data_IF_364331385787
#
_entry.id   IF_364331385787
#
_cell.length_a   1.000
_cell.length_b   1.000
_cell.length_c   1.000
_cell.angle_alpha   90.00
_cell.angle_beta   90.00
_cell.angle_gamma   90.00
#
_symmetry.space_group_name_H-M   'P 1'
#
loop_
_entity.id
_entity.type
_entity.pdbx_description
1 polymer ?
#
# COMPACT_ATOMS: atom_id res chain seq x y z
N UNK A 1 -7.82 26.87 -34.19
CA UNK A 1 -8.02 25.21 -34.18
C UNK A 1 -7.90 24.89 -32.49
N UNK A 2 -7.36 24.71 -32.10
CA UNK A 2 -7.23 24.18 -30.72
C UNK A 2 -8.35 25.16 -29.59
N UNK A 3 -8.00 26.23 -29.94
CA UNK A 3 -8.78 27.68 -28.56
C UNK A 3 -10.62 27.18 -29.36
N UNK A 4 -10.93 26.66 -30.58
CA UNK A 4 -12.77 26.43 -30.56
C UNK A 4 -12.78 25.22 -30.61
N UNK A 5 -11.92 24.15 -29.38
CA UNK A 5 -12.59 23.19 -29.26
C UNK A 5 -13.17 23.27 -27.53
N UNK A 6 -14.11 22.44 -27.29
CA UNK A 6 -14.92 21.97 -25.69
C UNK A 6 -13.48 21.83 -25.11
N UNK A 7 -14.05 22.73 -23.54
CA UNK A 7 -12.86 22.13 -22.82
C UNK A 7 -12.73 20.97 -22.43
N UNK A 8 -13.79 20.28 -22.45
CA UNK A 8 -13.53 18.50 -21.80
C UNK A 8 -13.54 17.77 -23.18
N UNK A 9 -13.02 18.17 -24.17
CA UNK A 9 -12.62 17.43 -25.62
C UNK A 9 -11.52 17.67 -25.28
N UNK A 10 -10.86 19.16 -24.96
CA UNK A 10 -9.34 19.29 -25.00
C UNK A 10 -8.02 18.53 -23.74
N UNK A 11 -9.50 18.46 -22.93
CA UNK A 11 -8.60 17.48 -21.40
C UNK A 11 -8.97 16.05 -21.57
N UNK A 12 -9.66 15.69 -22.18
CA UNK A 12 -9.11 14.69 -23.23
C UNK A 12 -8.04 13.93 -23.97
N UNK A 13 -8.09 14.85 -24.84
CA UNK A 13 -6.88 15.15 -25.70
C UNK A 13 -5.46 15.09 -24.69
N UNK A 14 -5.20 16.13 -23.53
CA UNK A 14 -4.27 16.14 -22.27
C UNK A 14 -4.00 14.73 -21.82
N UNK A 15 -5.25 13.99 -21.51
CA UNK A 15 -4.92 12.89 -21.22
C UNK A 15 -4.42 11.47 -21.86
N UNK A 16 -4.18 11.84 -22.99
CA UNK A 16 -3.67 11.61 -24.23
C UNK A 16 -1.83 11.92 -24.39
N UNK A 17 -1.80 12.95 -23.74
CA UNK A 17 -0.28 13.45 -23.73
C UNK A 17 0.79 12.92 -22.79
N UNK A 18 1.83 12.55 -22.94
CA UNK A 18 3.07 12.38 -22.08
C UNK A 18 3.51 13.68 -21.25
N UNK A 19 4.25 13.68 -20.12
CA UNK A 19 4.63 14.86 -19.39
C UNK A 19 5.04 15.54 -19.68
N UNK A 20 6.26 15.65 -20.64
CA UNK A 20 6.92 16.43 -21.95
C UNK A 20 6.37 17.01 -22.89
N UNK A 21 5.22 16.30 -23.32
CA UNK A 21 4.10 17.11 -24.25
C UNK A 21 3.24 17.82 -23.91
N UNK A 22 3.08 17.85 -22.73
CA UNK A 22 1.90 18.65 -22.40
C UNK A 22 2.60 19.95 -21.15
N UNK A 23 3.83 19.43 -21.12
CA UNK A 23 4.56 20.80 -20.91
C UNK A 23 5.08 21.80 -21.79
N UNK A 24 5.42 21.33 -23.01
CA UNK A 24 5.41 21.94 -24.06
C UNK A 24 4.74 21.97 -24.76
N UNK A 25 3.21 21.93 -24.61
CA UNK A 25 1.64 22.35 -24.74
C UNK A 25 1.62 23.82 -24.26
N UNK A 26 1.91 23.04 -22.59
CA UNK A 26 1.87 24.47 -21.68
C UNK A 26 2.59 25.74 -22.07
N UNK A 27 3.66 25.63 -23.20
CA UNK A 27 3.79 27.37 -23.10
C UNK A 27 3.82 27.73 -24.69
N UNK A 28 3.31 26.76 -25.24
CA UNK A 28 2.06 27.81 -26.63
C UNK A 28 2.00 28.73 -26.25
N UNK A 29 0.89 28.92 -25.56
CA UNK A 29 -0.13 30.03 -25.02
C UNK A 29 -0.73 29.95 -23.95
N UNK A 30 -1.24 31.49 -23.32
CA UNK A 30 -1.75 31.48 -21.70
C UNK A 30 -2.81 30.48 -21.26
N UNK A 31 -4.12 30.45 -22.43
CA UNK A 31 -5.12 29.44 -22.01
C UNK A 31 -4.95 28.36 -22.37
N UNK A 32 -3.59 26.84 -23.22
CA UNK A 32 -3.52 26.19 -22.77
C UNK A 32 -2.68 25.71 -21.72
N UNK A 33 -2.19 26.38 -21.51
CA UNK A 33 -1.10 26.84 -20.16
C UNK A 33 -2.16 26.32 -18.69
N UNK A 34 -3.02 27.81 -19.03
CA UNK A 34 -4.45 27.38 -17.60
C UNK A 34 -4.54 25.74 -17.85
N UNK A 35 -4.56 25.09 -18.54
CA UNK A 35 -5.74 23.85 -19.00
C UNK A 35 -4.70 22.51 -18.75
N UNK A 36 -3.54 22.75 -19.68
CA UNK A 36 -2.43 21.74 -19.31
C UNK A 36 -2.01 21.20 -17.89
N UNK A 37 -2.01 22.79 -17.37
CA UNK A 37 -1.81 23.08 -15.73
C UNK A 37 -2.38 22.18 -14.63
N UNK A 38 -4.12 22.08 -14.92
CA UNK A 38 -4.46 20.91 -13.94
C UNK A 38 -4.10 19.55 -14.51
N UNK A 39 -3.65 19.02 -15.66
CA UNK A 39 -3.13 17.93 -15.96
C UNK A 39 -2.02 17.93 -15.43
N UNK A 40 -1.11 18.31 -15.57
CA UNK A 40 0.74 18.23 -15.10
C UNK A 40 0.43 18.52 -13.73
N UNK A 41 -0.70 18.62 -12.77
CA UNK A 41 -0.63 18.47 -11.42
C UNK A 41 -1.53 17.61 -10.98
N UNK A 42 -2.51 16.48 -12.08
CA UNK A 42 -2.93 15.51 -11.41
C UNK A 42 -2.42 14.36 -10.75
N UNK A 43 -1.27 14.09 -10.85
CA UNK A 43 -0.64 13.04 -10.36
C UNK A 43 0.64 13.61 -10.31
N UNK A 44 1.20 13.21 -8.89
CA UNK A 44 2.45 13.77 -7.96
C UNK A 44 3.34 12.59 -7.55
N UNK A 45 4.55 12.78 -7.98
CA UNK A 45 5.52 11.56 -7.41
C UNK A 45 6.28 12.45 -6.48
N UNK A 46 6.34 11.74 -5.15
CA UNK A 46 7.83 11.80 -4.32
C UNK A 46 9.14 11.82 -4.70
N UNK A 47 9.64 12.08 -5.28
CA UNK A 47 11.14 10.99 -5.32
C UNK A 47 12.01 11.44 -4.07
N UNK A 48 12.90 10.74 -3.39
CA UNK A 48 13.75 11.14 -2.26
C UNK A 48 14.69 12.25 -3.13
N UNK A 49 15.29 12.46 -2.77
CA UNK A 49 16.87 12.87 -3.61
C UNK A 49 18.18 12.87 -2.24
N UNK A 50 18.82 12.21 -2.40
CA UNK A 50 19.31 11.29 -3.36
C UNK A 50 18.51 10.12 -2.95
N UNK A 51 18.78 9.40 -3.83
CA UNK A 51 17.73 8.01 -4.12
C UNK A 51 17.48 7.18 -2.96
N UNK A 52 18.96 6.63 -2.07
CA UNK A 52 19.24 6.37 -0.84
C UNK A 52 18.44 7.17 0.10
N UNK A 53 18.49 7.97 0.11
CA UNK A 53 17.76 9.04 1.23
C UNK A 53 16.28 9.15 1.14
N UNK A 54 15.67 7.64 1.15
CA UNK A 54 13.83 7.84 1.56
C UNK A 54 13.30 8.68 1.74
N UNK A 55 13.96 8.60 3.57
CA UNK A 55 13.57 9.69 4.72
C UNK A 55 13.51 10.97 4.18
N UNK A 56 14.35 11.64 3.59
CA UNK A 56 14.73 13.42 3.10
C UNK A 56 13.49 13.44 1.97
N UNK A 57 12.56 13.24 2.29
CA UNK A 57 11.13 13.99 1.55
C UNK A 57 11.27 15.77 1.76
N UNK A 58 10.70 16.65 1.11
CA UNK A 58 10.56 17.93 1.24
C UNK A 58 9.01 17.88 1.73
N UNK A 59 8.43 17.92 3.78
CA UNK A 59 7.51 17.89 3.79
C UNK A 59 6.43 18.90 3.46
N UNK A 60 6.37 20.17 2.90
CA UNK A 60 6.30 20.93 2.58
C UNK A 60 5.95 21.50 1.05
N UNK A 61 6.37 19.81 0.21
CA UNK A 61 6.53 19.96 -1.35
C UNK A 61 5.75 20.84 -2.41
N UNK A 62 4.99 21.05 -3.35
CA UNK A 62 4.68 21.98 -4.17
C UNK A 62 3.46 22.61 -2.94
N UNK A 63 3.53 24.49 -3.80
CA UNK A 63 2.55 25.15 -3.12
C UNK A 63 1.08 24.37 -3.49
N UNK A 64 0.22 25.03 -2.53
CA UNK A 64 -1.39 24.71 -2.13
C UNK A 64 -2.38 25.04 -3.56
N UNK A 65 -2.04 25.69 -4.45
CA UNK A 65 -2.35 26.36 -5.65
C UNK A 65 -2.18 25.05 -6.93
N UNK A 66 -0.46 24.30 -6.58
CA UNK A 66 -0.56 23.24 -7.68
C UNK A 66 -1.49 22.30 -7.18
N UNK A 67 -1.33 21.72 -5.96
CA UNK A 67 -2.19 20.59 -5.23
C UNK A 67 -3.25 20.25 -5.20
N UNK A 68 -4.23 21.25 -4.95
CA UNK A 68 -5.68 21.35 -5.48
C UNK A 68 -5.98 20.63 -7.03
N UNK A 69 -5.26 20.75 -8.22
CA UNK A 69 -5.42 19.56 -8.90
C UNK A 69 -4.99 18.02 -8.60
N UNK A 70 -4.37 17.61 -7.62
CA UNK A 70 -3.81 16.59 -7.17
C UNK A 70 -4.78 15.59 -6.98
N UNK A 71 -4.85 14.05 -7.65
CA UNK A 71 -5.69 13.22 -7.46
C UNK A 71 -5.04 11.75 -7.25
N UNK A 72 -3.89 11.74 -7.70
CA UNK A 72 -3.20 10.56 -7.42
C UNK A 72 -1.62 11.11 -7.03
N UNK A 73 -1.44 10.32 -6.23
CA UNK A 73 0.27 10.62 -5.06
C UNK A 73 0.55 9.20 -5.10
N UNK A 74 2.03 9.34 -5.54
CA UNK A 74 2.75 8.07 -5.75
C UNK A 74 4.34 8.54 -4.65
N UNK A 75 4.58 7.89 -3.68
CA UNK A 75 6.39 8.18 -3.29
C UNK A 75 6.83 6.48 -3.90
N UNK A 76 7.46 7.32 -4.84
CA UNK A 76 8.74 6.24 -5.58
C UNK A 76 9.66 6.72 -5.44
N UNK A 77 10.79 6.02 -5.17
CA UNK A 77 12.26 6.57 -4.81
C UNK A 77 13.07 6.18 -6.22
N UNK A 78 12.27 6.41 -7.46
CA UNK A 78 13.42 5.87 -8.51
C UNK A 78 13.80 4.55 -8.99
N UNK A 79 14.39 3.73 -10.29
CA UNK A 79 15.22 2.47 -10.76
C UNK A 79 15.85 2.10 -9.85
N UNK A 80 17.03 3.53 -9.76
CA UNK A 80 18.71 2.84 -9.02
C UNK A 80 18.18 2.81 -7.54
N UNK A 81 17.20 3.11 -6.71
CA UNK A 81 17.03 2.62 -5.68
C UNK A 81 17.02 1.64 -5.15
N UNK A 82 18.09 0.76 -3.71
CA UNK A 82 18.29 0.07 -3.39
C UNK A 82 17.09 -0.87 -3.10
N UNK A 83 16.17 -1.80 -3.88
CA UNK A 83 14.31 -2.63 -3.65
C UNK A 83 14.67 -3.35 -2.51
N UNK A 84 16.29 -3.84 -2.05
CA UNK A 84 16.18 -4.86 -0.89
C UNK A 84 16.08 -4.67 0.42
N UNK A 85 15.93 -3.43 0.98
CA UNK A 85 16.10 -3.09 2.08
C UNK A 85 14.84 -1.68 2.53
N UNK A 86 14.09 -2.39 3.59
CA UNK A 86 13.73 -1.39 4.36
C UNK A 86 14.28 -0.53 5.18
N UNK A 87 13.95 1.11 5.34
CA UNK A 87 14.85 2.07 6.11
C UNK A 87 15.23 1.32 7.57
N UNK A 88 14.74 0.59 8.30
CA UNK A 88 15.22 -0.21 9.43
C UNK A 88 15.96 -0.17 9.50
N UNK A 89 16.28 -1.57 8.46
CA UNK A 89 17.31 -1.99 8.06
C UNK A 89 19.10 -0.82 8.46
N UNK A 90 18.83 -0.30 8.02
CA UNK A 90 19.45 1.56 7.55
C UNK A 90 20.15 1.93 9.17
N UNK A 91 18.50 1.83 10.12
CA UNK A 91 18.46 2.45 11.29
C UNK A 91 19.61 1.17 11.95
N UNK A 92 20.76 1.60 12.54
CA UNK A 92 21.56 0.38 13.22
C UNK A 92 21.28 1.08 14.58
N UNK A 93 20.26 2.07 15.53
CA UNK A 93 20.04 2.32 16.93
C UNK A 93 19.09 1.55 17.45
N UNK A 94 18.37 0.61 17.08
CA UNK A 94 17.20 -0.01 17.65
C UNK A 94 17.39 -0.77 18.79
N UNK A 95 18.95 -1.16 19.06
CA UNK A 95 19.00 -2.59 19.45
C UNK A 95 19.91 -2.27 20.96
N UNK A 96 20.89 -0.83 21.20
CA UNK A 96 21.90 -1.05 21.93
C UNK A 96 21.37 0.19 23.21
N UNK A 97 19.80 0.32 23.80
CA UNK A 97 19.68 0.98 24.81
C UNK A 97 18.91 -0.12 25.45
N UNK A 98 18.90 -0.88 26.86
CA UNK A 98 18.07 -0.91 27.63
C UNK A 98 17.22 -0.04 28.14
N UNK A 99 15.68 -0.45 27.42
CA UNK A 99 14.63 1.06 27.56
C UNK A 99 14.10 -0.15 28.97
N UNK A 100 14.88 -0.04 29.61
CA UNK A 100 14.44 -0.91 31.37
C UNK A 100 13.72 0.87 32.11
N UNK A 101 13.86 1.61 31.88
CA UNK A 101 13.47 2.37 32.52
C UNK A 101 12.35 4.01 31.03
N UNK A 102 11.38 2.90 31.09
CA UNK A 102 9.85 3.46 30.22
C UNK A 102 9.77 4.82 31.65
N UNK A 103 9.93 6.11 30.92
CA UNK A 103 9.61 7.41 31.28
C UNK A 103 7.89 7.11 31.20
N UNK A 104 7.04 7.15 32.14
CA UNK A 104 6.09 7.25 31.47
C UNK A 104 5.16 8.31 31.36
N UNK A 105 5.48 9.39 30.94
CA UNK A 105 4.91 10.62 30.71
C UNK A 105 4.53 11.44 29.42
N UNK A 106 5.00 10.92 28.27
CA UNK A 106 4.99 11.72 27.13
C UNK A 106 4.55 11.14 25.76
N UNK A 107 3.78 9.88 26.02
CA UNK A 107 3.62 9.04 24.88
C UNK A 107 2.49 9.37 24.30
N UNK A 108 1.48 10.32 23.97
CA UNK A 108 -0.37 10.47 23.73
C UNK A 108 -0.43 11.71 23.22
N UNK A 109 0.60 12.89 22.48
CA UNK A 109 0.43 14.05 22.14
C UNK A 109 1.52 14.17 20.51
N UNK A 110 0.63 14.30 19.61
CA UNK A 110 1.50 14.53 18.43
C UNK A 110 2.36 15.86 18.13
N UNK A 111 2.72 16.89 19.46
CA UNK A 111 3.24 17.55 19.22
C UNK A 111 4.62 16.84 20.43
N UNK A 112 4.17 16.29 21.22
CA UNK A 112 5.55 15.76 22.08
C UNK A 112 6.87 14.81 21.10
N UNK A 113 6.12 14.46 19.80
CA UNK A 113 7.24 13.73 18.95
C UNK A 113 8.27 14.54 18.19
N UNK A 114 8.67 15.69 18.50
CA UNK A 114 9.99 16.50 18.02
C UNK A 114 10.96 15.66 17.47
N UNK A 115 11.40 15.60 16.38
CA UNK A 115 12.18 14.09 15.62
C UNK A 115 12.31 13.33 16.93
N UNK A 116 12.15 11.82 16.36
CA UNK A 116 12.42 10.82 17.40
C UNK A 116 13.82 10.26 16.95
N UNK A 117 14.32 10.53 18.02
CA UNK A 117 16.12 10.60 18.30
C UNK A 117 16.50 9.07 19.06
N UNK A 118 17.73 8.41 18.55
CA UNK A 118 18.28 7.12 18.97
C UNK A 118 19.56 7.63 19.49
N UNK A 119 20.24 7.48 20.39
CA UNK A 119 21.33 7.54 20.71
C UNK A 119 22.98 7.07 20.10
N UNK A 120 23.23 7.43 19.46
CA UNK A 120 24.91 7.03 18.43
C UNK A 120 26.25 7.45 19.23
N UNK A 121 27.29 6.60 19.61
CA UNK A 121 28.37 7.35 19.90
C UNK A 121 28.13 8.01 20.96
N UNK A 122 26.83 8.28 21.94
CA UNK A 122 26.75 9.35 22.98
C UNK A 122 26.35 11.00 22.08
N UNK A 123 26.02 10.52 20.82
CA UNK A 123 24.75 11.90 20.67
C UNK A 123 23.06 11.15 20.04
N UNK A 124 22.54 12.22 20.00
CA UNK A 124 21.05 12.44 19.62
C UNK A 124 21.04 11.99 17.74
N UNK A 125 20.99 10.59 17.05
CA UNK A 125 20.60 10.51 15.95
C UNK A 125 19.11 10.34 15.28
N UNK A 126 18.54 11.06 14.92
CA UNK A 126 17.33 11.07 14.25
C UNK A 126 17.36 9.86 13.83
N UNK A 127 15.77 9.25 13.61
CA UNK A 127 15.48 7.46 13.29
C UNK A 127 15.18 7.67 11.87
N UNK A 128 15.74 7.50 10.74
CA UNK A 128 15.53 8.16 9.50
C UNK A 128 13.84 7.19 9.27
N UNK A 129 13.55 6.39 9.45
CA UNK A 129 12.05 5.77 9.71
C UNK A 129 10.67 6.96 9.86
N UNK A 130 10.92 7.24 11.06
CA UNK A 130 10.23 8.07 11.84
C UNK A 130 10.17 9.42 11.26
N UNK A 131 11.48 9.82 10.68
CA UNK A 131 11.79 11.39 9.53
C UNK A 131 10.71 10.60 8.85
N UNK A 132 10.93 10.11 7.92
CA UNK A 132 9.88 9.41 6.68
C UNK A 132 8.46 9.59 7.12
N UNK A 133 8.15 8.81 8.39
CA UNK A 133 6.50 9.42 8.81
C UNK A 133 6.15 10.26 8.81
N UNK A 134 6.87 11.37 9.67
CA UNK A 134 6.22 12.82 10.40
C UNK A 134 6.66 13.29 8.61
N UNK A 135 7.52 13.26 8.05
CA UNK A 135 7.59 14.44 6.96
C UNK A 135 5.83 13.94 5.18
N UNK A 136 6.18 12.73 5.29
CA UNK A 136 4.54 12.23 4.98
C UNK A 136 3.55 12.72 5.14
N UNK A 137 3.07 12.03 6.63
CA UNK A 137 1.93 13.26 7.52
C UNK A 137 1.69 14.50 7.27
N UNK A 138 3.07 15.49 7.24
CA UNK A 138 2.59 16.79 6.82
C UNK A 138 2.92 16.95 5.96
N UNK A 139 3.07 16.48 4.83
CA UNK A 139 2.47 16.18 3.38
C UNK A 139 1.47 16.16 2.96
N UNK A 140 0.63 14.62 3.63
CA UNK A 140 -0.52 14.18 2.86
C UNK A 140 -1.50 15.30 3.95
N UNK A 141 -1.65 15.77 5.02
CA UNK A 141 -2.44 16.98 5.58
C UNK A 141 -2.85 18.01 4.85
N UNK A 142 -1.85 18.36 3.83
CA UNK A 142 -2.23 19.44 2.59
C UNK A 142 -3.20 19.42 1.47
N UNK A 143 -3.48 18.07 1.78
CA UNK A 143 -4.74 17.73 0.81
C UNK A 143 -5.85 18.27 1.40
N UNK A 144 -7.09 17.98 0.32
CA UNK A 144 -8.36 18.12 1.30
C UNK A 144 -9.15 17.07 1.23
N UNK A 145 -9.96 16.92 2.38
CA UNK A 145 -10.77 15.45 2.50
C UNK A 145 -11.10 14.93 1.15
N UNK A 146 -10.84 13.51 0.69
CA UNK A 146 -11.62 13.30 -0.23
C UNK A 146 -11.19 13.19 -1.21
N UNK A 147 -10.07 14.29 -1.84
CA UNK A 147 -9.21 15.00 -2.49
C UNK A 147 -8.45 13.86 -3.91
N UNK A 148 -8.04 12.83 -2.91
CA UNK A 148 -7.28 12.41 -3.50
C UNK A 148 -8.09 10.65 -4.02
N UNK A 149 -7.61 10.47 -5.45
CA UNK A 149 -8.15 9.26 -6.26
C UNK A 149 -7.51 8.12 -6.08
N UNK A 150 -5.74 8.38 -5.92
CA UNK A 150 -5.25 7.30 -6.05
C UNK A 150 -4.02 7.30 -5.31
N UNK A 151 -3.52 6.45 -4.67
CA UNK A 151 -2.01 6.26 -3.74
C UNK A 151 -0.95 5.27 -3.92
N UNK A 152 0.04 5.39 -4.26
CA UNK A 152 0.49 4.37 -4.20
C UNK A 152 1.64 4.55 -3.13
N UNK A 153 2.18 3.70 -2.51
CA UNK A 153 3.52 3.86 -1.82
C UNK A 153 4.39 2.54 -2.18
N UNK A 154 5.51 2.95 -3.12
CA UNK A 154 6.32 2.21 -4.26
C UNK A 154 7.77 2.19 -3.27
N UNK A 155 8.23 2.49 -1.84
CA UNK A 155 9.46 2.91 -1.29
C UNK A 155 10.49 1.34 -0.60
N UNK A 156 9.34 0.06 -1.16
CA UNK A 156 10.10 -1.00 -0.62
C UNK A 156 10.38 -0.96 0.61
N UNK A 157 9.27 -0.42 1.38
CA UNK A 157 9.57 -0.32 2.98
C UNK A 157 8.23 -1.08 3.83
N UNK A 158 8.06 -0.80 4.64
CA UNK A 158 7.51 -0.78 5.76
C UNK A 158 6.31 0.38 5.69
N UNK A 159 5.43 0.54 5.50
CA UNK A 159 4.45 1.40 5.54
C UNK A 159 4.10 2.29 6.75
N UNK A 160 4.30 3.71 7.22
CA UNK A 160 3.91 4.06 8.63
C UNK A 160 2.56 3.95 8.92
N UNK A 161 1.91 3.49 9.80
CA UNK A 161 0.70 3.28 10.46
C UNK A 161 0.08 4.58 10.12
N UNK A 162 0.21 5.85 10.36
CA UNK A 162 0.01 7.35 10.43
C UNK A 162 -0.48 7.26 8.94
N UNK A 163 0.62 6.99 8.03
CA UNK A 163 -0.01 7.21 6.89
C UNK A 163 -1.40 6.61 6.59
N UNK A 164 -1.51 5.24 6.80
CA UNK A 164 -2.58 4.23 6.19
C UNK A 164 -3.95 5.04 7.05
N UNK A 165 -3.70 5.53 8.41
CA UNK A 165 -4.53 6.35 8.88
C UNK A 165 -5.49 7.45 8.63
N UNK A 166 -4.47 8.15 7.79
CA UNK A 166 -4.82 9.33 7.64
C UNK A 166 -5.32 9.13 6.36
N UNK A 167 -5.20 7.90 5.43
CA UNK A 167 -5.39 7.88 4.09
C UNK A 167 -7.19 6.91 4.40
N UNK A 168 -7.40 6.02 5.44
CA UNK A 168 -8.41 5.78 5.74
C UNK A 168 -9.61 6.35 6.16
N UNK A 169 -9.11 7.43 6.88
CA UNK A 169 -10.03 8.94 7.53
C UNK A 169 -10.36 9.50 6.82
N UNK A 170 -9.30 10.08 5.92
CA UNK A 170 -9.62 11.53 5.30
C UNK A 170 -9.46 11.08 3.93
N UNK A 171 -8.96 9.78 3.36
CA UNK A 171 -9.43 9.97 1.29
C UNK A 171 -9.86 8.21 1.21
N UNK A 172 -11.11 8.10 2.19
CA UNK A 172 -11.80 6.90 1.74
C UNK A 172 -12.07 6.25 0.71
N UNK A 173 -12.38 7.68 0.08
CA UNK A 173 -12.99 7.56 -1.64
C UNK A 173 -11.91 7.44 -2.65
N UNK A 174 -10.64 6.94 -1.61
CA UNK A 174 -9.51 6.28 -3.11
C UNK A 174 -10.09 5.04 -3.81
N UNK A 175 -9.68 4.86 -4.80
CA UNK A 175 -9.91 3.89 -6.16
C UNK A 175 -9.05 3.10 -6.82
N UNK A 176 -7.84 3.52 -6.46
CA UNK A 176 -6.55 3.00 -6.52
C UNK A 176 -5.70 2.67 -5.50
N UNK A 177 -5.16 1.48 -4.97
CA UNK A 177 -4.62 1.44 -3.90
C UNK A 177 -3.01 0.87 -4.25
N UNK A 178 -1.80 0.84 -4.33
CA UNK A 178 -0.75 -0.07 -4.70
C UNK A 178 0.55 0.44 -3.75
N UNK A 179 0.16 -0.52 -2.79
CA UNK A 179 1.56 -0.70 -1.69
C UNK A 179 2.84 -2.13 -2.61
N UNK A 180 4.10 -1.64 -2.33
CA UNK A 180 5.24 -2.50 -2.19
C UNK A 180 5.90 -1.79 -0.44
N UNK A 181 5.55 -3.48 0.17
CA UNK A 181 6.34 -3.64 1.56
C UNK A 181 7.41 -4.19 1.45
N UNK A 182 7.66 -4.53 2.44
CA UNK A 182 8.90 -5.28 3.06
C UNK A 182 8.34 -6.41 3.82
N UNK A 183 8.65 -8.21 3.52
CA UNK A 183 7.83 -8.82 4.43
C UNK A 183 8.68 -9.22 5.38
N UNK A 184 9.94 -8.50 5.32
CA UNK A 184 10.96 -9.05 6.69
C UNK A 184 11.69 -8.03 7.31
N UNK A 185 10.59 -6.75 7.26
CA UNK A 185 10.92 -5.89 8.20
C UNK A 185 10.54 -6.32 9.62
N UNK A 186 11.75 -6.65 10.51
CA UNK A 186 11.37 -8.09 11.89
C UNK A 186 12.33 -7.07 12.81
N UNK A 187 13.11 -5.21 12.85
CA UNK A 187 13.61 -5.02 13.63
C UNK A 187 12.62 -4.23 14.79
N UNK A 188 10.98 -3.81 14.17
CA UNK A 188 10.31 -3.08 15.41
C UNK A 188 9.02 -3.62 15.26
N UNK A 189 8.72 -4.52 16.41
CA UNK A 189 7.41 -4.95 17.09
C UNK A 189 6.20 -3.71 17.11
N UNK A 190 6.45 -2.65 16.48
CA UNK A 190 5.61 -1.57 16.28
C UNK A 190 4.55 -1.97 14.94
N UNK A 191 4.68 -3.13 14.35
CA UNK A 191 3.75 -3.83 13.34
C UNK A 191 2.47 -4.34 14.00
N UNK A 192 2.55 -4.25 15.10
CA UNK A 192 0.94 -4.86 15.78
C UNK A 192 0.39 -3.79 15.43
N UNK A 193 0.94 -2.46 15.09
CA UNK A 193 0.34 -1.07 14.79
C UNK A 193 -0.75 -0.73 12.98
N UNK A 194 -0.39 -0.99 12.33
CA UNK A 194 -0.70 -1.90 10.97
C UNK A 194 -2.07 -2.55 11.46
N UNK A 195 -2.02 -3.56 12.38
CA UNK A 195 -2.63 -4.55 12.16
C UNK A 195 -4.38 -4.26 12.19
N UNK A 196 -4.13 -3.11 13.69
CA UNK A 196 -5.15 -2.61 14.08
C UNK A 196 -5.99 -1.46 13.62
N UNK A 197 -5.66 -0.90 12.39
CA UNK A 197 -6.11 -0.32 10.94
C UNK A 197 -6.92 -0.68 10.63
N UNK A 198 -8.37 -0.26 10.75
CA UNK A 198 -9.66 -0.75 9.51
C UNK A 198 -9.25 0.05 8.32
N UNK A 199 -8.52 -1.06 7.23
CA UNK A 199 -8.71 -0.60 6.00
C UNK A 199 -9.77 -0.73 5.12
N UNK A 200 -10.76 -1.73 5.93
CA UNK A 200 -12.56 -1.51 5.24
C UNK A 200 -12.82 -0.32 5.21
N UNK A 201 -12.40 0.96 6.14
CA UNK A 201 -12.94 2.12 5.37
C UNK A 201 -12.82 2.50 4.10
N UNK A 202 -12.23 2.04 3.23
CA UNK A 202 -11.71 1.97 2.12
C UNK A 202 -12.65 1.56 1.02
N UNK A 203 -13.92 2.44 1.05
CA UNK A 203 -15.09 1.94 0.21
C UNK A 203 -15.66 2.04 -1.76
N UNK A 204 -14.32 2.48 -2.58
CA UNK A 204 -14.60 3.11 -3.75
C UNK A 204 -13.50 2.27 -4.02
N UNK A 205 -13.02 1.02 -3.70
CA UNK A 205 -11.25 0.64 -4.34
C UNK A 205 -12.00 0.26 -5.53
N UNK A 206 -11.18 0.47 -6.53
CA UNK A 206 -11.74 -0.53 -7.82
C UNK A 206 -9.97 -1.00 -8.03
N UNK A 207 -9.21 -0.74 -7.76
CA UNK A 207 -7.91 -1.45 -8.16
C UNK A 207 -6.87 -1.33 -7.19
N UNK A 208 -6.89 -2.73 -6.36
CA UNK A 208 -5.80 -3.55 -5.34
C UNK A 208 -4.74 -3.85 -5.80
N UNK A 209 -3.12 -3.35 -5.03
CA UNK A 209 -2.01 -3.76 -5.38
C UNK A 209 -1.25 -3.66 -4.28
N UNK A 210 -1.39 -5.10 -3.86
CA UNK A 210 -0.19 -5.38 -2.68
C UNK A 210 1.08 -6.44 -2.77
N UNK A 211 2.34 -5.84 -2.78
CA UNK A 211 3.41 -6.15 -3.24
C UNK A 211 3.95 -6.70 -1.68
N UNK A 212 4.97 -7.98 -1.13
CA UNK A 212 5.38 -8.38 -0.02
C UNK A 212 4.13 -7.61 1.02
N UNK A 213 3.49 -8.06 1.51
CA UNK A 213 2.93 -7.85 2.46
C UNK A 213 3.42 -8.54 3.97
N UNK A 214 3.36 -8.40 4.84
CA UNK A 214 3.44 -9.38 6.19
C UNK A 214 2.29 -9.58 6.77
N UNK A 215 2.44 -11.18 7.33
CA UNK A 215 1.33 -11.79 7.68
C UNK A 215 0.75 -10.79 8.68
N UNK A 216 0.70 -10.29 9.30
CA UNK A 216 -0.20 -9.39 10.15
C UNK A 216 -0.73 -8.22 9.56
N UNK A 217 -0.60 -8.30 8.30
CA UNK A 217 -1.45 -7.22 7.32
C UNK A 217 -2.60 -8.21 6.40
N UNK A 218 -2.80 -9.28 7.03
CA UNK A 218 -3.60 -10.30 5.68
C UNK A 218 -4.98 -10.19 6.10
N UNK A 219 -5.61 -9.74 7.50
CA UNK A 219 -6.97 -9.90 7.66
C UNK A 219 -6.99 -8.26 7.47
N UNK A 220 -5.97 -7.15 7.52
CA UNK A 220 -6.51 -5.78 6.35
C UNK A 220 -6.95 -6.04 5.29
N UNK A 221 -6.36 -6.94 4.71
CA UNK A 221 -6.31 -7.02 3.35
C UNK A 221 -7.09 -7.95 2.54
N UNK A 222 -7.93 -8.64 3.76
CA UNK A 222 -9.14 -9.93 3.91
C UNK A 222 -10.50 -8.84 3.83
N UNK A 223 -10.41 -7.82 5.23
CA UNK A 223 -11.43 -6.75 5.36
C UNK A 223 -11.49 -5.76 3.95
N UNK A 224 -10.47 -5.94 3.65
CA UNK A 224 -9.82 -4.37 2.25
C UNK A 224 -10.94 -5.17 1.13
N UNK A 225 -10.63 -6.41 0.71
CA UNK A 225 -11.25 -7.29 -0.61
C UNK A 225 -12.65 -7.37 0.08
N UNK A 226 -13.06 -7.96 0.95
CA UNK A 226 -14.65 -8.27 1.06
C UNK A 226 -15.29 -6.68 1.14
N UNK A 227 -14.85 -5.62 1.44
CA UNK A 227 -15.39 -4.83 1.65
C UNK A 227 -15.84 -3.96 0.23
N UNK A 228 -14.99 -4.09 -0.97
CA UNK A 228 -14.90 -4.00 -2.01
C UNK A 228 -15.03 -5.01 -3.16
N UNK A 229 -15.70 -5.57 -2.97
CA UNK A 229 -15.48 -7.16 -3.96
C UNK A 229 -16.52 -6.55 -4.83
N UNK A 230 -17.74 -6.26 -4.55
CA UNK A 230 -18.89 -6.12 -5.52
C UNK A 230 -18.17 -4.81 -6.61
N UNK A 231 -17.61 -4.51 -6.74
CA UNK A 231 -16.72 -3.38 -7.45
C UNK A 231 -15.47 -3.28 -7.56
N UNK A 232 -14.52 -3.91 -7.11
CA UNK A 232 -13.41 -4.29 -7.41
C UNK A 232 -13.15 -4.76 -8.75
N UNK A 233 -12.52 -4.23 -9.41
CA UNK A 233 -11.62 -4.55 -11.18
C UNK A 233 -10.75 -5.34 -11.00
N UNK A 234 -9.64 -4.88 -10.32
CA UNK A 234 -8.25 -5.20 -10.67
C UNK A 234 -7.66 -5.75 -8.72
N UNK A 235 -7.34 -6.51 -8.72
CA UNK A 235 -6.69 -7.42 -7.84
C UNK A 235 -5.28 -8.06 -7.92
N UNK A 236 -4.25 -7.47 -7.08
CA UNK A 236 -2.95 -8.23 -7.42
C UNK A 236 -2.26 -8.16 -6.17
N UNK A 237 -2.11 -9.31 -5.53
CA UNK A 237 -1.53 -10.01 -4.42
C UNK A 237 -0.29 -10.43 -4.61
N UNK A 238 1.38 -9.93 -4.32
CA UNK A 238 1.94 -10.93 -4.50
C UNK A 238 3.32 -10.62 -3.10
N UNK A 239 3.48 -12.16 -2.72
CA UNK A 239 3.98 -12.75 -1.39
C UNK A 239 5.48 -12.61 -1.90
N UNK A 240 5.60 -11.67 -2.36
CA UNK A 240 7.33 -11.81 -2.88
C UNK A 240 8.71 -11.37 -1.93
N UNK A 241 9.28 -12.54 -1.64
CA UNK A 241 10.36 -12.31 -0.43
C UNK A 241 10.01 -13.75 0.08
N UNK A 242 8.56 -13.76 0.46
CA UNK A 242 8.20 -15.48 1.55
C UNK A 242 8.63 -16.57 0.85
N UNK A 243 9.95 -17.59 1.15
CA UNK A 243 10.57 -18.58 1.00
C UNK A 243 10.26 -19.45 1.71
N UNK A 244 9.36 -20.70 0.84
CA UNK A 244 9.13 -22.03 1.66
C UNK A 244 10.01 -21.93 2.72
N UNK A 245 11.76 -21.77 2.60
CA UNK A 245 12.60 -22.36 3.93
C UNK A 245 12.91 -21.33 4.85
N UNK A 246 12.76 -20.19 4.91
CA UNK A 246 11.98 -19.01 5.81
C UNK A 246 10.86 -18.23 5.81
N UNK A 247 10.02 -19.26 6.04
CA UNK A 247 8.40 -18.55 6.64
C UNK A 247 8.88 -18.51 8.06
N UNK A 248 8.71 -17.37 8.84
CA UNK A 248 8.54 -17.24 10.45
C UNK A 248 7.12 -17.61 10.82
N UNK A 249 7.56 -18.82 11.74
CA UNK A 249 6.29 -19.72 12.11
C UNK A 249 5.50 -18.09 12.76
N UNK A 250 3.92 -17.79 13.05
CA UNK A 250 3.74 -16.70 13.16
C UNK A 250 3.32 -17.12 15.05
N UNK A 251 3.97 -16.15 15.60
CA UNK A 251 4.00 -16.74 16.93
C UNK A 251 2.80 -16.12 17.72
N UNK A 252 1.87 -16.73 18.00
CA UNK A 252 0.78 -16.63 19.43
C UNK A 252 0.01 -15.57 19.09
N UNK A 253 -1.61 -15.39 19.22
CA UNK A 253 -1.89 -14.30 19.83
C UNK A 253 -2.86 -15.20 20.65
N UNK A 254 -2.92 -15.29 21.64
CA UNK A 254 -3.42 -16.25 22.74
C UNK A 254 -4.93 -16.63 22.83
N UNK A 255 -5.57 -16.14 21.64
CA UNK A 255 -7.48 -16.09 22.02
C UNK A 255 -7.79 -17.15 20.67
N UNK A 256 -7.32 -17.34 19.74
CA UNK A 256 -7.63 -18.38 18.75
C UNK A 256 -7.56 -19.89 18.29
N UNK A 257 -8.40 -20.93 18.33
CA UNK A 257 -8.12 -22.22 18.68
C UNK A 257 -7.26 -22.81 17.25
N UNK A 258 -7.18 -22.31 16.36
CA UNK A 258 -6.51 -23.13 15.63
C UNK A 258 -5.15 -22.39 15.65
N UNK A 259 -4.92 -23.78 15.19
CA UNK A 259 -3.15 -23.64 15.62
C UNK A 259 -2.53 -23.21 14.31
N UNK A 260 -2.04 -22.35 13.98
CA UNK A 260 -0.98 -22.13 12.81
C UNK A 260 -0.09 -22.56 12.87
N UNK A 261 0.57 -23.06 13.29
CA UNK A 261 2.12 -23.41 13.27
C UNK A 261 1.81 -24.45 11.91
N UNK A 262 3.26 -24.33 11.46
CA UNK A 262 2.96 -25.01 9.93
C UNK A 262 2.08 -24.61 8.91
N UNK A 263 1.82 -23.62 9.02
CA UNK A 263 0.78 -22.99 7.62
C UNK A 263 1.06 -21.75 7.08
N UNK A 264 1.53 -22.08 5.47
CA UNK A 264 2.14 -21.29 4.88
C UNK A 264 1.34 -20.37 4.84
N UNK A 265 2.48 -18.82 4.66
CA UNK A 265 1.41 -17.38 4.71
C UNK A 265 1.09 -17.26 3.56
N UNK A 266 1.20 -18.13 2.10
CA UNK A 266 0.39 -18.27 0.90
C UNK A 266 -0.67 -18.84 1.34
N UNK A 267 -1.28 -20.02 1.90
CA UNK A 267 -2.57 -20.27 2.36
C UNK A 267 -2.90 -19.46 3.21
N UNK A 268 -2.27 -19.16 4.26
CA UNK A 268 -2.67 -18.01 5.35
C UNK A 268 -3.49 -17.03 4.82
N UNK A 269 -2.94 -16.30 4.17
CA UNK A 269 -3.82 -15.15 2.83
C UNK A 269 -5.01 -15.73 2.22
N UNK A 270 -4.55 -16.76 1.56
CA UNK A 270 -5.71 -17.24 0.77
C UNK A 270 -6.82 -17.87 1.43
N UNK A 271 -6.96 -18.24 2.62
CA UNK A 271 -8.14 -18.47 3.32
C UNK A 271 -8.86 -17.74 4.13
N UNK A 272 -7.90 -16.42 4.43
CA UNK A 272 -8.45 -15.48 4.97
C UNK A 272 -8.99 -14.82 3.90
N UNK A 273 -8.33 -14.44 2.41
CA UNK A 273 -9.43 -13.33 1.40
C UNK A 273 -9.97 -14.31 0.70
N UNK A 274 -10.35 -15.88 0.74
CA UNK A 274 -11.07 -16.27 -0.40
C UNK A 274 -11.77 -17.46 0.27
N UNK A 275 -12.03 -17.78 1.39
CA UNK A 275 -12.86 -18.77 2.47
C UNK A 275 -12.45 -19.92 2.44
N UNK A 276 -11.00 -19.90 2.00
CA UNK A 276 -10.56 -21.55 2.25
C UNK A 276 -10.36 -22.26 3.51
N UNK A 277 -11.58 -22.02 4.65
CA UNK A 277 -11.55 -22.62 5.67
C UNK A 277 -11.66 -24.35 5.87
N UNK A 278 -10.83 -24.93 7.03
CA UNK A 278 -10.97 -26.08 6.99
C UNK A 278 -12.37 -27.02 7.84
N UNK A 279 -12.45 -25.77 8.45
CA UNK A 279 -13.85 -26.48 9.81
C UNK A 279 -15.18 -25.68 9.46
N UNK A 280 -16.41 -27.33 9.00
CA UNK A 280 -16.95 -27.36 9.41
C UNK A 280 -18.18 -26.17 10.29
N UNK A 281 -19.51 -25.59 9.40
CA UNK A 281 -20.45 -24.51 9.51
C UNK A 281 -20.76 -23.60 10.08
N UNK A 282 -20.57 -22.76 9.27
CA UNK A 282 -21.01 -22.05 8.82
C UNK A 282 -21.54 -21.70 7.61
N UNK A 283 -21.67 -21.44 6.07
CA UNK A 283 -21.32 -21.09 4.89
C UNK A 283 -20.51 -19.77 4.45
N UNK A 284 -19.27 -20.30 4.20
CA UNK A 284 -18.09 -19.79 4.19
C UNK A 284 -18.82 -18.72 3.17
N UNK A 285 -18.80 -17.33 3.63
CA UNK A 285 -19.15 -16.15 2.92
C UNK A 285 -18.38 -16.35 1.77
N UNK A 286 -19.34 -16.55 0.59
CA UNK A 286 -18.31 -17.06 -0.79
C UNK A 286 -18.43 -15.40 -0.98
N UNK A 287 -17.22 -14.54 -1.24
CA UNK A 287 -17.06 -13.37 -1.59
C UNK A 287 -17.20 -13.25 -3.17
N UNK A 288 -17.93 -12.80 -3.97
CA UNK A 288 -18.58 -12.73 -5.35
C UNK A 288 -17.44 -11.13 -5.62
N UNK A 289 -17.27 -11.86 -6.73
CA UNK A 289 -16.15 -10.64 -7.97
C UNK A 289 -16.55 -10.02 -9.00
N UNK A 290 -18.15 -9.48 -9.02
CA UNK A 290 -18.71 -9.48 -10.45
C UNK A 290 -18.20 -8.52 -11.44
N UNK A 291 -16.94 -7.77 -10.91
CA UNK A 291 -16.63 -6.71 -11.83
C UNK A 291 -14.75 -6.80 -12.33
N UNK A 292 -14.04 -7.86 -11.53
CA UNK A 292 -12.80 -8.34 -11.33
C UNK A 292 -12.70 -8.41 -12.65
N UNK A 293 -12.13 -7.35 -13.87
CA UNK A 293 -11.31 -8.43 -14.82
C UNK A 293 -9.82 -8.26 -14.62
N UNK A 294 -9.31 -8.32 -13.69
CA UNK A 294 -7.46 -8.47 -13.44
C UNK A 294 -7.31 -8.96 -11.90
N UNK A 295 -7.12 -10.74 -12.02
CA UNK A 295 -5.99 -11.34 -10.99
C UNK A 295 -4.86 -11.31 -10.95
N UNK A 296 -4.05 -11.43 -9.97
CA UNK A 296 -2.80 -11.78 -10.80
C UNK A 296 -2.45 -11.73 -9.03
N UNK A 297 -2.10 -13.27 -8.87
CA UNK A 297 -1.73 -13.91 -7.66
C UNK A 297 -0.36 -14.23 -7.78
N UNK A 298 0.84 -13.96 -7.33
CA UNK A 298 2.27 -14.62 -6.89
C UNK A 298 2.55 -14.95 -5.57
N UNK A 299 2.72 -16.11 -5.19
CA UNK A 299 2.71 -17.03 -4.01
C UNK A 299 1.35 -16.57 -3.23
N UNK A 300 0.49 -17.10 -3.67
CA UNK A 300 -0.82 -17.13 -2.92
C UNK A 300 -1.63 -18.01 -3.56
N UNK A 301 -1.67 -19.62 -2.68
CA UNK A 301 -2.15 -20.86 -3.15
C UNK A 301 -3.76 -20.61 -2.82
N UNK A 302 -3.94 -21.01 -4.06
CA UNK A 302 -5.70 -20.95 -3.97
C UNK A 302 -6.22 -23.01 -3.69
N UNK A 303 -5.11 -23.56 -3.50
CA UNK A 303 -5.62 -25.21 -3.08
C UNK A 303 -4.89 -25.11 -1.79
N UNK A 304 -5.91 -25.75 -0.78
CA UNK A 304 -4.93 -25.93 0.45
C UNK A 304 -4.65 -26.89 0.40
N UNK A 305 -3.12 -27.09 -0.04
CA UNK A 305 -2.72 -28.49 0.39
C UNK A 305 -2.90 -29.38 1.81
N UNK A 306 -3.05 -28.91 2.72
CA UNK A 306 -3.08 -29.31 3.96
C UNK A 306 -4.64 -29.97 4.17
N UNK A 307 -5.73 -29.94 2.99
CA UNK A 307 -7.38 -30.00 3.25
C UNK A 307 -7.50 -31.10 1.77
N UNK A 308 -6.81 -30.32 0.48
CA UNK A 308 -7.18 -30.72 -0.67
C UNK A 308 -8.44 -29.83 -1.19
N UNK A 309 -9.29 -28.74 -0.10
CA UNK A 309 -9.95 -28.08 -0.79
C UNK A 309 -9.49 -27.26 -1.57
N UNK A 310 -10.19 -27.47 -2.82
CA UNK A 310 -9.96 -26.47 -4.16
C UNK A 310 -11.15 -25.20 -3.89
N UNK A 311 -10.62 -23.88 -4.35
CA UNK A 311 -11.60 -23.09 -4.57
C UNK A 311 -12.39 -23.23 -5.95
N UNK A 312 -13.54 -23.12 -5.79
CA UNK A 312 -14.52 -23.61 -6.79
C UNK A 312 -14.72 -22.33 -7.50
N UNK A 313 -14.14 -21.57 -8.46
CA UNK A 313 -14.35 -20.81 -9.31
C UNK A 313 -16.11 -20.50 -9.56
N UNK A 314 -16.77 -20.48 -9.09
CA UNK A 314 -18.29 -20.90 -9.76
C UNK A 314 -18.85 -19.58 -9.19
N UNK A 315 -18.03 -17.99 -8.71
CA UNK A 315 -18.50 -16.50 -8.25
C UNK A 315 -17.45 -15.89 -9.41
N UNK A 316 -17.00 -16.67 -10.16
CA UNK A 316 -16.67 -15.58 -11.29
C UNK A 316 -16.85 -15.65 -12.35
N UNK A 317 -17.07 -14.39 -12.78
CA UNK A 317 -17.77 -14.12 -14.88
C UNK A 317 -16.87 -15.21 -15.52
N UNK A 318 -16.94 -15.86 -16.59
CA UNK A 318 -16.47 -16.87 -17.17
C UNK A 318 -15.60 -15.87 -17.71
N UNK A 319 -15.20 -14.72 -18.06
CA UNK A 319 -14.20 -13.88 -18.81
C UNK A 319 -13.01 -14.29 -17.31
N UNK A 320 -13.16 -14.04 -16.17
CA UNK A 320 -12.11 -14.17 -14.92
C UNK A 320 -12.37 -15.93 -14.61
N UNK A 321 -12.67 -16.86 -15.10
CA UNK A 321 -12.66 -18.02 -14.81
C UNK A 321 -11.52 -18.59 -15.55
N UNK A 322 -11.25 -18.01 -16.77
CA UNK A 322 -10.51 -18.34 -17.96
C UNK A 322 -8.53 -17.71 -17.07
N UNK A 323 -8.67 -16.28 -16.19
CA UNK A 323 -7.93 -16.13 -15.35
C UNK A 323 -7.63 -16.95 -14.23
N UNK A 324 -8.13 -17.23 -13.72
CA UNK A 324 -8.33 -18.59 -12.79
C UNK A 324 -7.73 -19.60 -13.13
N UNK A 325 -7.85 -20.38 -14.34
CA UNK A 325 -7.17 -21.22 -14.97
C UNK A 325 -5.90 -21.16 -15.69
N UNK A 326 -5.80 -20.26 -16.06
CA UNK A 326 -4.37 -19.81 -16.38
C UNK A 326 -3.54 -19.54 -15.00
N UNK A 327 -3.92 -19.05 -14.31
CA UNK A 327 -2.76 -19.25 -12.62
C UNK A 327 -2.80 -20.84 -12.48
N UNK A 328 -3.73 -21.68 -12.42
CA UNK A 328 -3.65 -23.04 -11.53
C UNK A 328 -2.89 -23.83 -12.74
N UNK A 329 -2.71 -23.48 -14.19
CA UNK A 329 -1.74 -23.92 -15.17
C UNK A 329 -0.31 -23.77 -15.13
N UNK A 330 -0.27 -22.80 -14.14
CA UNK A 330 1.40 -22.24 -14.23
C UNK A 330 1.50 -22.57 -13.10
N UNK A 331 1.63 -23.66 -12.21
CA UNK A 331 2.16 -24.36 -10.95
C UNK A 331 3.20 -25.59 -11.87
N UNK A 332 4.03 -25.46 -11.57
CA UNK A 332 5.01 -26.72 -11.97
C UNK A 332 4.78 -27.96 -10.68
N UNK A 333 4.99 -29.00 -11.50
CA UNK A 333 4.36 -30.03 -10.98
C UNK A 333 5.29 -30.32 -10.19
#
# INVERSE_FOLDING_TARGET
>A
MLASLPPEIFESICDKLNGIDLQRLSLTAKWLHKITFRQLWRSLTIKPYPESERHCINPYGPPKYCLQYTRELRFDPGVDADPKRCLHASDWLGYMGNWTEKAPLHQYTWEARGDSFGLGGGKLVRVKFECLAQRAVIFLNRFNDGQLESFSWNYVSCIPSEILEILSLKHSSIQSLSLVTDPFCSRFNRWSRTSDIDLSAFRSLRRLSWKAPMACHFDNITSLVKANASHLEELELELHGWSPDHEPTATQHENNPEVWDNIQASAMLARKTFGLEVTTSEAAEQICFPRLGRLKLTRVLLRDENTDVQVIPSSVNSSARRLLLCVLDNLPI
#
